data_IF_191668031099
#
_entry.id   IF_191668031099
#
_cell.length_a   1.000
_cell.length_b   1.000
_cell.length_c   1.000
_cell.angle_alpha   90.00
_cell.angle_beta   90.00
_cell.angle_gamma   90.00
#
_symmetry.space_group_name_H-M   'P 1'
#
loop_
_entity.id
_entity.type
_entity.pdbx_description
1 polymer ?
#
# COMPACT_ATOMS: atom_id res chain seq x y z
N UNK A 1 12.46 -13.50 -10.22
CA UNK A 1 12.63 -13.43 -9.35
C UNK A 1 12.59 -11.71 -8.46
N UNK A 2 13.43 -10.97 -8.79
CA UNK A 2 14.35 -9.78 -7.95
C UNK A 2 12.91 -8.97 -7.92
N UNK A 3 12.37 -8.75 -9.00
CA UNK A 3 11.05 -8.25 -9.23
C UNK A 3 10.41 -8.48 -7.56
N UNK A 4 9.71 -9.88 -7.87
CA UNK A 4 8.75 -10.61 -6.70
C UNK A 4 9.43 -10.47 -5.58
N UNK A 5 10.46 -10.53 -5.27
CA UNK A 5 11.22 -10.03 -3.98
C UNK A 5 11.40 -8.70 -3.33
N UNK A 6 11.68 -7.90 -4.44
CA UNK A 6 11.38 -6.25 -4.31
C UNK A 6 9.88 -5.82 -3.85
N UNK A 7 9.32 -6.47 -5.00
CA UNK A 7 7.63 -6.25 -4.32
C UNK A 7 6.69 -6.62 -3.03
N UNK A 8 7.60 -8.02 -2.42
CA UNK A 8 6.95 -8.42 -1.46
C UNK A 8 7.26 -8.11 0.05
N UNK A 9 8.89 -7.48 0.11
CA UNK A 9 10.03 -6.86 1.21
C UNK A 9 8.89 -5.66 0.87
N UNK A 10 8.50 -4.87 0.14
CA UNK A 10 8.31 -3.35 0.02
C UNK A 10 6.92 -3.50 0.53
N UNK A 11 6.25 -4.65 0.11
CA UNK A 11 4.44 -4.66 0.53
C UNK A 11 4.68 -5.05 2.35
N UNK A 12 5.57 -5.81 2.75
CA UNK A 12 5.92 -6.07 4.40
C UNK A 12 6.12 -5.17 5.34
N UNK A 13 7.04 -4.52 4.64
CA UNK A 13 7.63 -3.26 5.28
C UNK A 13 6.37 -2.20 5.28
N UNK A 14 5.74 -1.79 4.44
CA UNK A 14 3.96 -0.76 4.56
C UNK A 14 3.43 -1.58 5.46
N UNK A 15 3.21 -2.68 5.02
CA UNK A 15 1.67 -2.88 5.71
C UNK A 15 2.42 -3.36 7.22
N UNK A 16 3.47 -3.68 7.80
CA UNK A 16 4.82 -3.83 9.33
C UNK A 16 4.46 -2.64 10.07
N UNK A 17 4.64 -1.24 9.18
CA UNK A 17 4.45 0.30 9.38
C UNK A 17 2.83 0.42 10.04
N UNK A 18 2.10 0.01 9.05
CA UNK A 18 0.71 0.46 9.35
C UNK A 18 0.28 -0.47 10.35
N UNK A 19 0.54 -1.48 10.52
CA UNK A 19 0.28 -2.37 12.04
C UNK A 19 0.49 -1.36 13.26
N UNK A 20 2.11 -1.27 13.03
CA UNK A 20 3.04 -0.04 13.98
C UNK A 20 1.89 0.98 14.73
N UNK A 21 1.59 1.33 13.37
CA UNK A 21 0.45 2.76 13.80
C UNK A 21 -0.13 2.55 14.44
N UNK A 22 -0.92 1.67 13.89
CA UNK A 22 -2.36 0.93 14.91
C UNK A 22 -2.16 0.65 16.13
N UNK A 23 -1.17 0.39 16.57
CA UNK A 23 -0.56 -0.27 17.58
C UNK A 23 -0.16 0.81 18.47
N UNK A 24 0.30 1.55 18.05
CA UNK A 24 0.50 3.11 18.72
C UNK A 24 -0.92 3.32 18.93
N UNK A 25 -1.76 3.42 17.97
CA UNK A 25 -3.30 4.00 18.32
C UNK A 25 -3.91 3.21 19.47
N UNK A 26 -3.73 2.26 19.31
CA UNK A 26 -4.34 1.09 20.52
C UNK A 26 -3.59 1.48 21.88
N UNK A 27 -2.66 1.56 21.87
CA UNK A 27 -2.03 2.75 23.03
C UNK A 27 -2.57 4.10 23.39
N UNK A 28 -2.47 4.58 22.81
CA UNK A 28 -3.08 5.94 23.16
C UNK A 28 -4.69 5.73 23.12
N UNK A 29 -5.64 5.41 22.69
CA UNK A 29 -6.97 5.06 22.36
C UNK A 29 -7.56 4.20 24.05
N UNK A 30 -6.52 3.58 24.58
CA UNK A 30 -6.81 2.57 25.25
C UNK A 30 -7.39 3.54 26.83
N UNK A 31 -7.29 4.52 26.81
CA UNK A 31 -7.83 5.41 28.14
C UNK A 31 -9.25 6.17 27.56
N UNK A 32 -9.70 6.04 26.05
CA UNK A 32 -10.66 6.73 25.80
C UNK A 32 -12.07 5.53 25.54
N UNK A 33 -12.12 4.88 25.95
CA UNK A 33 -13.51 3.90 26.65
C UNK A 33 -13.58 2.59 25.33
N UNK A 34 -14.50 1.48 25.86
CA UNK A 34 -14.87 0.35 25.54
C UNK A 34 -15.08 0.55 23.51
N UNK A 35 -15.58 1.34 23.10
CA UNK A 35 -16.32 1.47 21.83
C UNK A 35 -15.27 1.95 20.87
N UNK A 36 -14.04 2.39 20.95
CA UNK A 36 -12.56 2.18 20.51
C UNK A 36 -12.19 0.97 20.29
N UNK A 37 -12.19 0.37 21.47
CA UNK A 37 -11.50 -1.29 20.88
C UNK A 37 -11.82 -2.41 20.06
N UNK A 38 -13.50 -1.84 19.50
CA UNK A 38 -14.40 -2.57 18.27
C UNK A 38 -13.53 -1.77 16.54
N UNK A 39 -13.42 -0.71 16.90
CA UNK A 39 -12.84 -0.01 15.95
C UNK A 39 -11.56 -0.81 15.47
N UNK A 40 -10.62 -0.95 16.84
CA UNK A 40 -8.92 -1.44 16.54
C UNK A 40 -9.19 -2.30 16.46
N UNK A 41 -10.52 -3.76 16.60
CA UNK A 41 -10.22 -5.19 16.14
C UNK A 41 -10.54 -4.81 15.34
N UNK A 42 -11.37 -4.47 14.20
CA UNK A 42 -12.26 -4.09 12.82
C UNK A 42 -10.50 -4.01 12.03
N UNK A 43 -10.00 -2.63 12.31
CA UNK A 43 -8.41 -2.78 11.81
C UNK A 43 -7.53 -3.54 11.98
N UNK A 44 -7.20 -4.07 12.77
CA UNK A 44 -6.23 -4.99 12.57
C UNK A 44 -6.93 -6.24 12.06
N UNK A 45 -8.01 -6.92 11.69
CA UNK A 45 -8.49 -7.59 10.78
C UNK A 45 -8.61 -7.36 8.68
N UNK A 46 -8.46 -5.82 9.56
CA UNK A 46 -8.79 -5.23 8.16
C UNK A 46 -7.49 -4.95 7.26
N UNK A 47 -6.25 -4.37 8.21
CA UNK A 47 -4.89 -4.82 7.67
C UNK A 47 -4.36 -5.93 7.75
N UNK A 48 -4.32 -6.69 7.99
CA UNK A 48 -4.47 -8.32 7.78
C UNK A 48 -4.89 -8.67 6.54
N UNK A 49 -6.31 -8.76 6.51
CA UNK A 49 -6.39 -9.33 5.34
C UNK A 49 -6.51 -8.49 3.82
N UNK A 50 -6.23 -7.26 4.09
CA UNK A 50 -5.80 -5.98 2.80
C UNK A 50 -4.07 -7.03 2.19
N UNK A 51 -3.50 -7.51 3.30
CA UNK A 51 -2.26 -7.80 3.01
C UNK A 51 -2.34 -8.71 2.43
N UNK A 52 -2.98 -10.07 2.89
CA UNK A 52 -3.23 -11.35 2.11
C UNK A 52 -3.73 -11.04 1.06
N UNK A 53 -4.50 -10.13 0.96
CA UNK A 53 -5.20 -9.83 -0.31
C UNK A 53 -4.12 -9.45 -1.46
N UNK A 54 -3.35 -8.74 -1.06
CA UNK A 54 -1.78 -8.26 -1.64
C UNK A 54 -0.95 -9.07 -2.17
N UNK A 55 -0.69 -9.86 -1.42
CA UNK A 55 -0.04 -10.92 -1.53
C UNK A 55 -0.41 -11.69 -2.52
N UNK A 56 -1.56 -12.18 -2.51
CA UNK A 56 -2.49 -13.18 -3.46
C UNK A 56 -2.53 -12.54 -4.72
N UNK A 57 -2.62 -11.44 -4.84
CA UNK A 57 -2.53 -10.90 -6.22
C UNK A 57 -1.62 -10.87 -7.01
N UNK A 58 -0.41 -10.51 -6.02
CA UNK A 58 1.00 -10.62 -6.42
C UNK A 58 1.53 -12.04 -6.98
N UNK A 59 0.49 -13.12 -6.35
CA UNK A 59 1.35 -14.76 -6.66
C UNK A 59 0.55 -14.92 -7.83
N UNK A 60 -0.89 -15.12 -8.02
CA UNK A 60 -1.79 -14.99 -8.76
C UNK A 60 -1.60 -14.13 -10.10
N UNK A 61 -0.63 -13.22 -10.31
CA UNK A 61 -0.78 -12.12 -11.50
C UNK A 61 -0.10 -12.62 -12.71
N UNK A 62 -0.10 -13.48 -12.86
CA UNK A 62 0.97 -14.43 -13.78
C UNK A 62 0.47 -16.15 -13.69
N UNK A 63 0.17 -16.44 -14.94
CA UNK A 63 -0.65 -17.93 -15.01
C UNK A 63 0.40 -18.35 -16.62
N UNK A 64 1.30 -18.82 -16.48
CA UNK A 64 2.06 -20.24 -15.73
C UNK A 64 2.84 -19.78 -14.65
N UNK A 65 2.48 -19.56 -13.24
CA UNK A 65 3.95 -18.74 -12.27
C UNK A 65 5.36 -19.34 -12.96
N UNK A 66 5.63 -20.18 -13.94
CA UNK A 66 6.91 -20.57 -14.36
C UNK A 66 7.38 -19.47 -15.30
N UNK A 67 6.67 -18.40 -15.71
CA UNK A 67 7.05 -17.09 -16.62
C UNK A 67 7.66 -16.19 -15.53
N UNK A 68 7.29 -16.24 -14.20
CA UNK A 68 8.19 -15.75 -13.72
C UNK A 68 9.71 -15.23 -13.43
N UNK A 69 9.94 -16.47 -13.87
CA UNK A 69 11.24 -16.86 -13.40
C UNK A 69 12.14 -17.24 -15.02
N UNK A 70 11.73 -17.00 -15.84
CA UNK A 70 12.01 -16.69 -17.30
C UNK A 70 12.55 -15.39 -17.74
N UNK A 71 13.87 -15.42 -17.91
CA UNK A 71 14.79 -14.45 -18.70
C UNK A 71 14.51 -14.59 -19.68
N UNK A 72 14.72 -15.11 -21.30
CA UNK A 72 14.31 -15.05 -22.47
C UNK A 72 13.53 -16.52 -22.94
N UNK A 73 12.30 -16.19 -23.65
CA UNK A 73 12.03 -14.88 -23.85
C UNK A 73 11.18 -14.25 -23.28
N UNK A 74 10.79 -13.05 -23.83
CA UNK A 74 9.89 -11.85 -22.95
C UNK A 74 8.56 -12.62 -22.41
N UNK A 75 8.65 -12.45 -20.96
CA UNK A 75 7.20 -13.26 -20.72
C UNK A 75 5.69 -12.52 -20.40
N UNK A 76 6.12 -11.02 -21.30
CA UNK A 76 4.67 -10.06 -21.58
C UNK A 76 4.90 -9.36 -20.13
N UNK A 77 4.24 -8.09 -20.76
CA UNK A 77 3.37 -7.20 -19.55
C UNK A 77 3.05 -7.74 -18.74
N UNK A 78 1.76 -8.63 -18.85
CA UNK A 78 1.11 -9.27 -17.64
C UNK A 78 1.65 -10.14 -16.82
N UNK A 79 2.91 -10.51 -16.75
CA UNK A 79 3.67 -11.45 -15.98
C UNK A 79 4.67 -10.24 -15.13
N UNK A 80 4.85 -9.20 -15.79
CA UNK A 80 5.61 -8.26 -15.19
C UNK A 80 5.12 -7.68 -13.87
N UNK A 81 4.99 -7.60 -12.44
CA UNK A 81 4.55 -7.03 -11.55
C UNK A 81 4.21 -5.38 -11.74
N UNK A 82 5.71 -5.30 -12.31
CA UNK A 82 5.92 -3.26 -12.43
C UNK A 82 5.25 -2.42 -13.60
N UNK A 83 4.59 -4.05 -14.42
CA UNK A 83 3.99 -2.91 -15.53
C UNK A 83 2.71 -3.70 -15.92
N UNK A 84 2.10 -4.71 -15.04
CA UNK A 84 0.64 -5.38 -15.07
C UNK A 84 0.04 -4.70 -14.66
N UNK A 85 -0.86 -3.69 -15.01
CA UNK A 85 -2.18 -2.68 -14.82
C UNK A 85 -3.25 -3.07 -13.65
N UNK A 86 -3.66 -4.10 -13.92
CA UNK A 86 -4.57 -4.43 -12.90
C UNK A 86 -3.89 -5.51 -11.50
N UNK A 87 -2.79 -5.71 -11.72
CA UNK A 87 -2.20 -6.03 -10.23
C UNK A 87 -1.61 -4.43 -9.34
N UNK A 88 -1.29 -3.06 -10.21
CA UNK A 88 -0.78 -2.36 -9.85
C UNK A 88 -1.93 -1.72 -9.38
N UNK A 89 -2.99 -1.59 -10.05
CA UNK A 89 -4.43 -0.88 -9.47
C UNK A 89 -5.19 -1.37 -8.34
N UNK A 90 -4.88 -2.66 -8.17
CA UNK A 90 -5.51 -3.88 -6.68
C UNK A 90 -4.62 -3.67 -5.70
N UNK A 91 -3.10 -3.39 -6.32
CA UNK A 91 -2.21 -3.12 -4.79
C UNK A 91 -2.71 -1.81 -4.23
N UNK A 92 -2.39 -1.11 -5.19
CA UNK A 92 -2.67 0.33 -5.00
C UNK A 92 -4.01 0.92 -4.26
N UNK A 93 -5.47 0.06 -4.79
CA UNK A 93 -6.36 0.54 -4.44
C UNK A 93 -6.61 -0.15 -2.67
N UNK A 94 -6.14 -1.02 -2.28
CA UNK A 94 -6.04 -1.98 -1.08
C UNK A 94 -5.54 -0.95 -0.50
N UNK A 95 -3.66 -0.42 -1.09
CA UNK A 95 -3.07 0.74 0.14
C UNK A 95 -3.90 1.70 0.22
N UNK A 96 -4.41 2.08 -0.51
CA UNK A 96 -5.10 3.87 -0.54
C UNK A 96 -6.43 3.40 0.71
N UNK A 97 -7.08 2.32 0.59
CA UNK A 97 -8.13 2.15 1.14
C UNK A 97 -7.72 1.49 2.46
N UNK A 98 -6.72 0.93 2.87
CA UNK A 98 -6.50 0.87 4.28
C UNK A 98 -5.47 2.23 4.89
N UNK A 99 -5.11 3.04 4.29
CA UNK A 99 -4.70 4.17 4.65
C UNK A 99 -5.73 5.33 4.99
N UNK A 100 -6.85 5.36 4.34
CA UNK A 100 -7.82 6.40 4.45
C UNK A 100 -8.69 5.70 5.75
N UNK A 101 -8.92 4.26 5.99
CA UNK A 101 -9.16 3.60 6.92
C UNK A 101 -8.32 4.49 8.06
N UNK A 102 -6.90 3.99 8.10
CA UNK A 102 -6.37 5.21 9.23
C UNK A 102 -6.22 6.27 9.92
N UNK A 103 -6.81 7.05 8.70
CA UNK A 103 -7.27 7.81 8.95
C UNK A 103 -8.08 8.48 9.77
N UNK A 104 -9.54 7.64 9.72
CA UNK A 104 -10.60 7.73 10.25
C UNK A 104 -10.55 7.00 11.53
N UNK A 105 -9.31 6.70 11.94
CA UNK A 105 -9.24 5.73 13.21
C UNK A 105 -9.06 7.00 14.13
N UNK A 106 -8.23 8.05 14.28
CA UNK A 106 -8.43 9.07 15.15
C UNK A 106 -9.51 9.87 15.17
N UNK A 107 -9.78 10.14 13.82
CA UNK A 107 -11.24 11.38 13.82
C UNK A 107 -12.13 11.48 15.03
N UNK A 108 -12.61 10.44 15.08
CA UNK A 108 -14.04 10.50 16.33
C UNK A 108 -12.78 10.51 17.66
N UNK A 109 -11.48 10.35 17.69
CA UNK A 109 -10.91 10.53 18.83
C UNK A 109 -10.39 12.68 19.17
N UNK A 110 -10.49 12.85 17.85
CA UNK A 110 -10.34 14.36 17.78
C UNK A 110 -11.52 15.18 17.92
N UNK A 111 -12.53 15.11 17.72
CA UNK A 111 -13.71 15.26 18.32
C UNK A 111 -13.94 15.58 19.66
N UNK A 112 -13.53 14.56 20.17
CA UNK A 112 -13.58 13.96 22.02
C UNK A 112 -12.63 14.93 22.33
N UNK A 113 -11.40 14.55 21.84
CA UNK A 113 -10.24 15.43 23.00
C UNK A 113 -9.65 16.69 21.74
N UNK A 114 -9.08 17.78 23.01
CA UNK A 114 -8.73 19.07 22.84
C UNK A 114 -7.33 19.22 22.24
N UNK A 115 -6.92 17.86 21.02
CA UNK A 115 -5.57 17.66 20.98
C UNK A 115 -5.25 18.61 19.46
N UNK A 116 -3.98 19.15 19.59
CA UNK A 116 -3.55 20.42 18.69
C UNK A 116 -3.83 19.68 17.26
N UNK A 117 -4.79 20.22 16.45
CA UNK A 117 -4.51 20.05 14.71
C UNK A 117 -3.58 19.92 14.24
N UNK A 118 -1.99 20.40 14.50
CA UNK A 118 -0.70 20.19 14.00
C UNK A 118 -0.30 18.86 13.78
N UNK A 119 -0.55 17.78 15.04
CA UNK A 119 -0.38 16.49 14.59
C UNK A 119 -1.10 15.56 14.15
N UNK A 120 -2.23 15.93 13.73
CA UNK A 120 -3.30 15.50 13.14
C UNK A 120 -3.19 15.52 11.16
N UNK A 121 -1.87 16.66 11.36
CA UNK A 121 -1.85 17.14 9.24
C UNK A 121 -0.51 16.57 9.20
N UNK A 122 0.54 16.38 10.25
CA UNK A 122 1.81 15.71 9.61
C UNK A 122 1.46 14.61 9.67
N UNK A 123 0.16 13.67 10.13
CA UNK A 123 0.35 12.07 9.55
C UNK A 123 -0.41 12.79 8.37
N UNK A 124 -1.42 12.96 7.94
CA UNK A 124 -2.36 12.86 7.05
C UNK A 124 -1.07 13.53 5.78
N UNK A 125 -0.08 14.20 5.96
CA UNK A 125 0.56 14.73 5.05
C UNK A 125 1.31 13.81 4.42
N UNK A 126 2.19 13.03 5.95
CA UNK A 126 2.88 12.14 5.18
C UNK A 126 2.61 10.70 4.78
N UNK A 127 1.43 10.42 4.98
CA UNK A 127 0.30 9.46 4.24
C UNK A 127 0.13 9.98 2.61
N UNK A 128 -0.27 10.84 2.78
CA UNK A 128 -0.44 11.87 1.11
C UNK A 128 0.78 11.85 0.39
N UNK A 129 1.90 12.14 1.05
CA UNK A 129 3.24 12.48 0.68
C UNK A 129 3.87 10.70 -0.07
N UNK A 130 3.49 9.68 0.76
CA UNK A 130 4.18 8.69 0.09
C UNK A 130 3.00 7.80 -0.88
N UNK A 131 1.56 8.09 -0.82
CA UNK A 131 0.66 7.60 -1.66
C UNK A 131 1.18 8.30 -3.08
N UNK A 132 1.22 9.60 -3.39
CA UNK A 132 1.22 10.33 -4.43
C UNK A 132 2.95 9.92 -4.74
N UNK A 133 3.94 9.61 -4.08
CA UNK A 133 5.55 9.03 -4.85
C UNK A 133 4.64 8.13 -5.49
N UNK A 134 4.32 7.60 -5.09
CA UNK A 134 4.33 5.86 -5.30
C UNK A 134 3.45 5.99 -7.06
N UNK A 135 2.41 7.05 -6.86
CA UNK A 135 1.34 6.61 -7.60
C UNK A 135 2.39 7.17 -9.26
N UNK A 136 3.22 8.35 -8.94
CA UNK A 136 4.10 9.41 -9.57
C UNK A 136 5.07 8.24 -10.47
N UNK A 137 5.83 7.83 -9.55
CA UNK A 137 6.61 6.84 -9.77
C UNK A 137 6.08 5.46 -10.78
N UNK A 138 4.49 5.19 -10.67
CA UNK A 138 4.43 4.02 -11.32
C UNK A 138 3.31 4.58 -12.40
N UNK A 139 3.65 5.74 -12.82
CA UNK A 139 2.75 6.48 -13.74
C UNK A 139 4.30 6.73 -14.74
N UNK A 140 4.97 7.22 -14.04
CA UNK A 140 6.42 7.27 -14.56
C UNK A 140 6.65 6.01 -15.19
N UNK A 141 7.25 5.06 -14.56
CA UNK A 141 7.51 3.41 -15.37
C UNK A 141 6.40 3.11 -16.36
N UNK A 142 5.58 3.00 -16.07
CA UNK A 142 3.96 2.43 -17.31
C UNK A 142 3.95 3.80 -18.02
N UNK A 143 4.75 5.25 -18.95
CA UNK A 143 4.71 5.81 -19.48
C UNK A 143 6.01 5.10 -20.24
N UNK A 144 7.31 5.22 -20.01
CA UNK A 144 8.67 4.56 -20.40
C UNK A 144 8.32 3.10 -20.84
N UNK A 145 7.58 2.40 -20.33
CA UNK A 145 7.36 1.16 -20.63
C UNK A 145 6.31 1.19 -22.09
N UNK A 146 5.98 1.66 -22.39
CA UNK A 146 5.34 1.70 -23.53
C UNK A 146 5.43 2.78 -24.24
N UNK A 147 6.50 3.43 -24.40
CA UNK A 147 7.25 4.73 -25.02
C UNK A 147 8.92 4.46 -25.27
N UNK A 148 9.15 3.00 -25.70
CA UNK A 148 10.55 2.64 -25.40
C UNK A 148 11.34 4.00 -26.82
N UNK A 149 11.06 4.60 -27.38
CA UNK A 149 11.29 5.45 -28.15
C UNK A 149 11.89 6.68 -27.61
N UNK A 150 10.78 7.32 -26.94
CA UNK A 150 11.40 9.02 -26.18
C UNK A 150 11.47 8.61 -25.02
N UNK A 151 10.83 7.52 -24.52
CA UNK A 151 11.76 7.22 -22.69
C UNK A 151 12.73 7.22 -22.49
N UNK A 152 13.83 6.71 -23.45
CA UNK A 152 15.20 6.68 -23.33
C UNK A 152 16.12 8.58 -23.70
N UNK A 153 15.17 9.17 -23.99
CA UNK A 153 15.41 10.87 -23.93
C UNK A 153 15.02 11.02 -22.64
N UNK A 154 14.65 10.51 -21.40
CA UNK A 154 14.20 11.96 -20.29
C UNK A 154 14.23 10.77 -19.16
N UNK A 155 15.67 10.07 -19.09
CA UNK A 155 16.42 9.44 -17.93
C UNK A 155 17.68 10.63 -18.61
#
# INVERSE_FOLDING_TARGET
MIQLAGWTTYSVLIWSLKASLLVLYTRLTSRLGKNYQYYIYFGIFFIAATWITAILVVLAGCRPLHKYWQISPDPGVNCQIASSPTIIWVYNSLNVATDAYLITVPMPLLWQSRMKLKRKAGLVLLFSGGAGVIAFSTVRTTIIARDPVNGKLLV
#
